data_IF_695823922107
#
_entry.id   IF_695823922107
#
_cell.length_a   1.000
_cell.length_b   1.000
_cell.length_c   1.000
_cell.angle_alpha   90.00
_cell.angle_beta   90.00
_cell.angle_gamma   90.00
#
_symmetry.space_group_name_H-M   'P 1'
#
loop_
_entity.id
_entity.type
_entity.pdbx_description
1 polymer ?
#
# COMPACT_ATOMS: atom_id res chain seq x y z
N UNK A 1 -32.15 67.19 -29.11
CA UNK A 1 -31.32 65.94 -28.93
C UNK A 1 -32.69 64.62 -28.06
N UNK A 2 -32.45 63.50 -28.92
CA UNK A 2 -33.98 62.65 -28.63
C UNK A 2 -32.98 61.83 -27.18
N UNK A 3 -33.59 61.34 -26.26
CA UNK A 3 -33.29 60.86 -25.08
C UNK A 3 -33.71 59.92 -24.94
N UNK A 4 -33.07 58.73 -25.26
CA UNK A 4 -33.42 57.34 -25.59
C UNK A 4 -34.19 56.79 -24.33
N UNK A 5 -35.13 55.74 -24.21
CA UNK A 5 -35.70 55.49 -23.00
C UNK A 5 -34.94 54.47 -22.34
N UNK A 6 -34.96 54.87 -21.33
CA UNK A 6 -34.22 54.36 -19.99
C UNK A 6 -34.65 52.85 -19.61
N UNK A 7 -35.65 52.29 -19.96
CA UNK A 7 -36.28 51.46 -19.46
C UNK A 7 -36.15 50.49 -20.62
N UNK A 8 -35.92 50.85 -22.14
CA UNK A 8 -35.32 48.94 -22.93
C UNK A 8 -33.86 48.85 -22.40
N UNK A 9 -33.12 49.31 -21.90
CA UNK A 9 -31.33 49.62 -21.78
C UNK A 9 -31.70 48.30 -20.14
N UNK A 10 -31.91 48.83 -19.23
CA UNK A 10 -32.76 48.39 -17.93
C UNK A 10 -33.09 46.24 -18.35
N UNK A 11 -34.32 46.26 -19.20
CA UNK A 11 -34.53 45.20 -19.06
C UNK A 11 -33.80 44.33 -19.88
N UNK A 12 -32.64 44.91 -20.82
CA UNK A 12 -31.69 43.98 -21.75
C UNK A 12 -30.78 43.49 -20.58
N UNK A 13 -30.72 44.57 -19.59
CA UNK A 13 -29.24 44.06 -19.18
C UNK A 13 -30.17 43.25 -17.52
N UNK A 14 -31.06 42.78 -17.13
CA UNK A 14 -31.74 41.76 -16.35
C UNK A 14 -31.93 40.65 -16.96
N UNK A 15 -32.35 40.43 -18.27
CA UNK A 15 -31.93 39.23 -18.92
C UNK A 15 -30.59 38.97 -19.30
N UNK A 16 -29.79 39.46 -19.76
CA UNK A 16 -28.15 39.52 -19.70
C UNK A 16 -27.71 38.94 -18.40
N UNK A 17 -28.23 39.32 -17.26
CA UNK A 17 -27.46 38.91 -16.21
C UNK A 17 -28.09 37.90 -15.13
N UNK A 18 -29.46 37.40 -15.93
CA UNK A 18 -30.30 36.28 -15.49
C UNK A 18 -29.51 35.29 -16.59
N UNK A 19 -29.47 35.58 -17.88
CA UNK A 19 -28.57 34.32 -18.72
C UNK A 19 -26.94 33.93 -18.18
N UNK A 20 -26.14 35.18 -17.68
CA UNK A 20 -25.07 34.87 -16.91
C UNK A 20 -24.79 33.91 -15.44
N UNK A 21 -26.46 33.79 -15.05
CA UNK A 21 -26.79 33.50 -13.35
C UNK A 21 -26.99 32.04 -14.01
N UNK A 22 -27.95 31.44 -15.19
CA UNK A 22 -28.01 30.60 -15.47
C UNK A 22 -26.81 29.22 -15.68
N UNK A 23 -25.85 30.46 -17.28
CA UNK A 23 -25.24 29.78 -17.28
C UNK A 23 -24.17 29.10 -16.44
N UNK A 24 -23.77 30.13 -15.05
CA UNK A 24 -23.01 29.88 -14.23
C UNK A 24 -23.47 28.68 -13.24
N UNK A 25 -24.25 28.44 -12.81
CA UNK A 25 -24.93 27.75 -12.71
C UNK A 25 -25.05 26.17 -13.27
N UNK A 26 -25.57 25.80 -14.59
CA UNK A 26 -25.14 24.90 -15.34
C UNK A 26 -24.02 24.40 -15.20
N UNK A 27 -22.34 25.17 -14.97
CA UNK A 27 -21.35 25.12 -15.18
C UNK A 27 -20.89 24.21 -13.69
N UNK A 28 -21.77 24.73 -12.36
CA UNK A 28 -21.34 24.17 -11.60
C UNK A 28 -22.56 23.20 -11.05
N UNK A 29 -23.01 22.65 -11.63
CA UNK A 29 -24.03 21.62 -11.85
C UNK A 29 -23.14 20.33 -12.19
N UNK A 30 -22.26 20.63 -13.70
CA UNK A 30 -21.60 20.01 -14.30
C UNK A 30 -20.24 19.65 -13.49
N UNK A 31 -19.88 20.37 -13.02
CA UNK A 31 -18.41 20.16 -12.33
C UNK A 31 -18.96 19.41 -10.75
N UNK A 32 -19.64 19.39 -10.16
CA UNK A 32 -20.41 18.73 -9.03
C UNK A 32 -20.92 17.41 -9.80
N UNK A 33 -21.50 17.12 -11.23
CA UNK A 33 -21.85 16.07 -11.71
C UNK A 33 -20.37 15.08 -11.87
N UNK A 34 -19.29 15.77 -12.40
CA UNK A 34 -17.50 15.37 -13.10
C UNK A 34 -17.64 14.95 -11.50
N UNK A 35 -17.34 15.50 -10.25
CA UNK A 35 -16.86 15.24 -9.32
C UNK A 35 -17.79 14.02 -8.87
N UNK A 36 -18.53 13.88 -8.93
CA UNK A 36 -19.29 12.59 -8.43
C UNK A 36 -18.92 11.72 -8.96
N UNK A 37 -18.78 11.54 -10.37
CA UNK A 37 -18.49 10.45 -11.59
C UNK A 37 -17.28 10.10 -10.76
N UNK A 38 -16.12 10.90 -11.04
CA UNK A 38 -14.64 11.02 -10.37
C UNK A 38 -14.40 10.03 -9.14
N UNK A 39 -15.32 10.82 -8.30
CA UNK A 39 -15.33 9.71 -7.00
C UNK A 39 -16.17 8.63 -6.78
N UNK A 40 -16.73 7.83 -7.67
CA UNK A 40 -17.31 6.40 -8.27
C UNK A 40 -16.26 5.96 -8.76
N UNK A 41 -15.77 6.53 -9.62
CA UNK A 41 -14.72 5.97 -10.45
C UNK A 41 -13.35 5.32 -9.89
N UNK A 42 -13.12 6.05 -8.36
CA UNK A 42 -12.19 5.84 -7.82
C UNK A 42 -12.78 4.94 -7.14
N UNK A 43 -13.88 5.04 -6.53
CA UNK A 43 -14.32 3.69 -5.64
C UNK A 43 -14.18 2.61 -6.16
N UNK A 44 -14.61 2.05 -7.49
CA UNK A 44 -15.20 1.29 -8.46
C UNK A 44 -13.01 0.10 -8.53
N UNK A 45 -12.34 1.56 -8.89
CA UNK A 45 -11.04 1.08 -9.15
C UNK A 45 -9.93 0.60 -7.74
N UNK A 46 -10.47 1.20 -6.86
CA UNK A 46 -10.32 0.54 -5.36
C UNK A 46 -10.61 -0.88 -5.13
N UNK A 47 -12.10 -0.82 -5.23
CA UNK A 47 -12.74 -2.11 -5.28
C UNK A 47 -12.42 -3.26 -6.00
N UNK A 48 -12.01 -3.26 -7.05
CA UNK A 48 -11.32 -4.06 -8.14
C UNK A 48 -10.08 -4.36 -8.19
N UNK A 49 -8.92 -3.56 -7.29
CA UNK A 49 -7.63 -3.87 -7.01
C UNK A 49 -8.34 -4.73 -5.68
N UNK A 50 -8.92 -4.29 -4.60
CA UNK A 50 -9.28 -5.18 -3.72
C UNK A 50 -9.79 -6.69 -3.96
N UNK A 51 -10.61 -6.85 -4.72
CA UNK A 51 -11.22 -8.02 -4.93
C UNK A 51 -9.94 -8.84 -6.13
N UNK A 52 -9.17 -8.06 -6.71
CA UNK A 52 -7.92 -8.93 -7.53
C UNK A 52 -6.95 -9.52 -6.52
N UNK A 53 -6.80 -8.97 -5.30
CA UNK A 53 -5.73 -9.20 -4.29
C UNK A 53 -6.39 -10.48 -3.48
N UNK A 54 -8.04 -10.25 -3.15
CA UNK A 54 -8.29 -11.69 -2.76
C UNK A 54 -8.38 -12.82 -3.57
N UNK A 55 -8.91 -12.55 -4.52
CA UNK A 55 -8.45 -13.62 -6.02
C UNK A 55 -6.85 -14.28 -6.41
N UNK A 56 -5.82 -13.46 -6.23
CA UNK A 56 -4.31 -14.31 -5.75
C UNK A 56 -4.71 -14.75 -4.91
N UNK A 57 -5.03 -14.23 -3.54
CA UNK A 57 -4.60 -15.33 -2.43
C UNK A 57 -5.50 -16.09 -2.60
N UNK A 58 -6.90 -16.21 -3.24
CA UNK A 58 -7.36 -18.32 -3.60
C UNK A 58 -6.74 -18.39 -4.48
N UNK A 59 -5.76 -17.94 -5.26
CA UNK A 59 -5.67 -18.90 -6.66
C UNK A 59 -4.34 -19.53 -6.37
N UNK A 60 -3.92 -19.78 -5.09
CA UNK A 60 -2.39 -20.22 -5.27
C UNK A 60 -1.44 -19.41 -5.45
N UNK A 61 -1.11 -18.28 -5.65
CA UNK A 61 -0.33 -17.30 -6.10
C UNK A 61 0.07 -16.56 -4.98
N UNK A 62 0.84 -16.13 -4.33
CA UNK A 62 1.02 -15.26 -3.48
C UNK A 62 2.28 -14.19 -4.38
N UNK A 63 2.71 -14.12 -5.90
CA UNK A 63 2.93 -13.17 -6.80
C UNK A 63 2.70 -11.99 -6.67
N UNK A 64 3.81 -11.09 -5.72
CA UNK A 64 3.31 -9.69 -5.49
C UNK A 64 2.25 -9.44 -4.04
N UNK A 65 1.85 -10.05 -3.46
CA UNK A 65 1.16 -9.77 -2.81
C UNK A 65 1.33 -9.36 -1.09
N UNK A 66 2.87 -9.75 -1.04
CA UNK A 66 3.77 -9.00 -0.24
C UNK A 66 4.05 -7.52 0.08
N UNK A 67 3.87 -7.22 -1.04
CA UNK A 67 3.82 -5.45 -1.60
C UNK A 67 2.45 -5.08 -1.57
N UNK A 68 1.83 -5.76 -1.73
CA UNK A 68 0.08 -5.34 -1.44
C UNK A 68 -0.82 -5.64 -0.30
N UNK A 69 -0.68 -4.92 1.03
CA UNK A 69 -1.54 -5.34 2.57
C UNK A 69 -2.85 -5.26 2.13
N UNK A 70 -3.54 -5.63 2.31
CA UNK A 70 -5.28 -5.56 2.49
C UNK A 70 -5.32 -6.04 3.78
N UNK A 71 -6.08 -5.06 4.89
CA UNK A 71 -6.48 -5.14 5.99
C UNK A 71 -7.46 -6.02 6.59
N UNK A 72 -8.39 -6.50 5.39
CA UNK A 72 -9.57 -7.44 5.33
C UNK A 72 -9.50 -8.56 4.96
N UNK A 73 -7.96 -9.26 4.48
CA UNK A 73 -7.77 -10.66 4.44
C UNK A 73 -6.79 -11.23 5.45
N UNK A 74 -7.74 -12.25 5.79
CA UNK A 74 -7.36 -13.25 6.87
C UNK A 74 -6.04 -14.71 7.07
N UNK A 75 -4.54 -13.67 6.21
CA UNK A 75 -3.65 -13.66 5.95
C UNK A 75 -3.54 -15.23 6.55
N UNK A 76 -3.42 -15.35 8.01
CA UNK A 76 -3.51 -16.32 8.86
C UNK A 76 -3.98 -17.55 8.79
N UNK A 77 -4.91 -17.56 7.90
CA UNK A 77 -6.15 -18.37 7.59
C UNK A 77 -5.76 -19.16 6.35
N UNK A 78 -4.97 -19.43 5.37
CA UNK A 78 -4.19 -19.76 4.12
C UNK A 78 -3.40 -20.62 4.53
N UNK A 79 -3.46 -21.87 3.78
CA UNK A 79 -2.65 -22.94 3.86
C UNK A 79 -1.59 -22.83 3.67
N UNK A 80 -1.33 -22.07 2.79
CA UNK A 80 0.36 -21.68 2.16
C UNK A 80 1.28 -20.70 3.14
N UNK A 81 0.85 -19.80 4.60
CA UNK A 81 0.94 -19.25 5.26
C UNK A 81 0.95 -20.13 6.32
N UNK A 82 1.63 -20.87 6.67
CA UNK A 82 2.38 -21.73 7.50
C UNK A 82 3.79 -21.42 8.18
N UNK A 83 4.18 -20.77 9.27
CA UNK A 83 5.49 -20.70 9.86
C UNK A 83 5.89 -21.66 10.45
N UNK A 84 4.98 -22.58 10.56
CA UNK A 84 5.45 -24.11 11.36
C UNK A 84 5.48 -23.19 12.98
N UNK A 85 6.18 -25.13 13.82
CA UNK A 85 6.43 -25.31 14.98
C UNK A 85 7.59 -24.54 15.52
N UNK A 86 7.83 -23.97 16.39
CA UNK A 86 9.08 -23.60 16.91
C UNK A 86 9.65 -24.81 17.39
N UNK A 87 10.23 -25.81 17.13
CA UNK A 87 10.49 -27.05 17.31
C UNK A 87 11.95 -27.73 17.33
N UNK A 88 12.62 -26.45 16.43
CA UNK A 88 14.19 -27.00 16.30
C UNK A 88 14.62 -26.05 17.27
N UNK A 89 16.18 -26.93 17.79
CA UNK A 89 16.77 -26.47 18.74
C UNK A 89 17.72 -25.85 17.79
N UNK A 90 18.51 -24.53 18.18
CA UNK A 90 19.66 -23.86 17.59
C UNK A 90 20.65 -24.64 18.39
N UNK A 91 21.99 -24.93 17.44
CA UNK A 91 23.10 -25.62 18.02
C UNK A 91 24.02 -24.56 19.03
N UNK A 92 23.91 -23.55 18.20
CA UNK A 92 24.47 -22.33 18.64
C UNK A 92 24.14 -21.79 20.10
N UNK A 93 23.06 -21.75 20.26
CA UNK A 93 21.98 -21.26 21.63
C UNK A 93 20.88 -21.50 22.55
N UNK A 94 20.99 -23.20 21.96
CA UNK A 94 19.75 -23.85 22.57
C UNK A 94 18.43 -23.40 22.50
N UNK A 95 18.30 -22.28 22.00
CA UNK A 95 16.63 -21.54 21.83
C UNK A 95 16.05 -22.36 20.72
N UNK A 96 15.05 -22.28 21.28
CA UNK A 96 13.68 -23.21 20.04
C UNK A 96 13.53 -22.13 18.71
N UNK A 97 13.52 -23.22 17.48
CA UNK A 97 13.75 -21.41 16.72
C UNK A 97 12.89 -22.14 15.33
N UNK A 98 12.10 -21.82 14.53
CA UNK A 98 11.58 -22.23 13.22
C UNK A 98 12.09 -23.09 12.53
N UNK A 99 11.43 -23.85 11.29
CA UNK A 99 12.43 -24.90 10.54
C UNK A 99 13.22 -24.26 9.64
N UNK A 100 12.46 -23.05 9.01
CA UNK A 100 13.03 -22.40 7.79
C UNK A 100 13.62 -20.75 8.49
N UNK A 101 13.82 -20.54 9.99
CA UNK A 101 14.53 -19.79 10.40
C UNK A 101 15.71 -19.18 9.83
N UNK A 102 16.29 -18.41 9.62
CA UNK A 102 17.32 -17.29 8.47
C UNK A 102 18.57 -17.45 10.03
N UNK A 103 19.89 -18.31 9.94
CA UNK A 103 20.65 -18.01 10.52
C UNK A 103 20.98 -17.16 11.62
N UNK A 104 21.31 -16.68 12.72
CA UNK A 104 21.82 -15.32 13.67
C UNK A 104 19.98 -14.73 14.18
N UNK A 105 18.84 -15.04 13.43
CA UNK A 105 17.32 -14.70 14.09
C UNK A 105 17.82 -14.93 15.77
N UNK A 106 17.10 -16.29 15.73
CA UNK A 106 17.54 -17.08 17.44
C UNK A 106 18.74 -16.74 18.01
N UNK A 107 19.89 -16.59 17.52
CA UNK A 107 20.79 -15.74 18.67
C UNK A 107 20.70 -14.76 18.60
N UNK A 108 19.88 -13.76 18.51
CA UNK A 108 19.94 -12.26 18.79
C UNK A 108 21.41 -11.50 17.99
N UNK A 109 22.17 -11.87 16.76
CA UNK A 109 23.03 -11.48 15.92
C UNK A 109 24.05 -11.18 16.82
N UNK A 110 24.37 -12.42 17.71
CA UNK A 110 25.53 -13.45 18.04
C UNK A 110 26.02 -12.72 19.90
N UNK A 111 24.53 -12.08 20.59
CA UNK A 111 24.45 -12.01 22.06
C UNK A 111 24.57 -12.96 22.83
N UNK A 112 24.79 -14.44 22.63
CA UNK A 112 24.80 -15.24 23.22
C UNK A 112 26.43 -16.18 22.88
N UNK A 113 26.61 -16.33 24.17
CA UNK A 113 28.67 -16.71 23.93
C UNK A 113 28.46 -17.93 23.35
N UNK A 114 28.92 -17.52 21.88
CA UNK A 114 29.10 -19.04 21.14
C UNK A 114 30.40 -19.40 22.01
N UNK A 115 30.45 -20.59 21.83
CA UNK A 115 31.85 -21.39 21.69
C UNK A 115 33.02 -20.78 21.08
N UNK A 116 34.06 -20.04 21.15
CA UNK A 116 35.13 -20.28 20.87
C UNK A 116 35.41 -20.62 19.19
N UNK A 117 35.38 -20.12 18.05
CA UNK A 117 35.21 -20.80 16.83
C UNK A 117 36.84 -21.25 16.94
N UNK A 118 37.46 -22.21 16.73
CA UNK A 118 38.72 -22.98 16.57
C UNK A 118 39.13 -22.04 15.63
N UNK A 119 40.64 -21.60 15.92
CA UNK A 119 41.11 -20.64 14.85
C UNK A 119 41.79 -21.25 13.53
N UNK A 120 41.28 -20.86 12.83
CA UNK A 120 41.67 -21.47 11.37
C UNK A 120 42.67 -21.49 10.99
N UNK A 121 43.10 -23.44 10.18
CA UNK A 121 44.37 -23.36 10.23
C UNK A 121 44.87 -22.38 8.87
N UNK A 122 46.16 -21.77 8.83
CA UNK A 122 46.88 -20.78 7.93
C UNK A 122 46.65 -21.64 6.43
N UNK A 123 46.35 -20.91 5.47
CA UNK A 123 46.78 -19.37 5.77
C UNK A 123 45.81 -18.69 6.13
N UNK A 124 44.72 -19.26 6.16
CA UNK A 124 43.25 -18.56 6.78
C UNK A 124 43.31 -17.21 8.33
N UNK A 125 44.15 -17.54 9.02
CA UNK A 125 44.64 -17.17 10.28
C UNK A 125 45.24 -15.57 9.66
N UNK A 126 46.20 -15.51 9.11
CA UNK A 126 47.01 -14.28 8.34
C UNK A 126 45.98 -12.91 7.74
N UNK A 127 44.77 -14.02 7.55
CA UNK A 127 43.98 -12.80 6.88
C UNK A 127 43.02 -12.02 8.01
N UNK A 128 43.05 -12.79 9.27
CA UNK A 128 42.37 -11.77 10.22
C UNK A 128 43.26 -11.28 10.47
N UNK A 129 44.56 -10.95 10.64
CA UNK A 129 45.52 -9.95 11.20
C UNK A 129 45.63 -8.82 11.00
N UNK A 130 45.27 -8.90 9.87
CA UNK A 130 44.98 -7.48 8.45
C UNK A 130 43.73 -6.49 8.20
N UNK A 131 42.50 -6.89 9.49
CA UNK A 131 41.58 -5.81 9.35
C UNK A 131 41.74 -5.07 10.84
#
# INVERSE_FOLDING_TARGET
>A
MPIKPKGADLNRNISKSRSLRSRRSERTEEQIQQQNTDALNRRRTNDQQGQQVRRAFTSDSFLRLAFQYEPDIEYYAHSKVLIGAMDKECPHCHALKFKNEPAGMCCASGKMQLPEIETPSEPLNGLLIFI
#
